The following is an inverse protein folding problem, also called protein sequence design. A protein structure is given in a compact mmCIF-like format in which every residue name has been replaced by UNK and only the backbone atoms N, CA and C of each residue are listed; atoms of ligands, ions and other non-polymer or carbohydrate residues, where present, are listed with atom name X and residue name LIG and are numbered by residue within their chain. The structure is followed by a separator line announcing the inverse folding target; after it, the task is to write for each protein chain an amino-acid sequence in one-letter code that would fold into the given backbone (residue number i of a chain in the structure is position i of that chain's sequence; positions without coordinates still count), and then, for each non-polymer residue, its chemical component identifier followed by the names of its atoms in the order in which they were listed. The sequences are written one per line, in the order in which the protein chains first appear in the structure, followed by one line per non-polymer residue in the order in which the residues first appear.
data_IF_917079866704
#
_entry.id   IF_917079866704
#
_cell.length_a   1.000
_cell.length_b   1.000
_cell.length_c   1.000
_cell.angle_alpha   90.00
_cell.angle_beta   90.00
_cell.angle_gamma   90.00
#
_symmetry.space_group_name_H-M   'P 1'
#
loop_
_entity.id
_entity.type
_entity.pdbx_description
1 polymer ?
#
# COMPACT_ATOMS: atom_id res chain seq x y z
N UNK A 1 -8.53 -54.28 12.33
CA UNK A 1 -9.78 -53.22 12.31
C UNK A 1 -8.37 -51.97 12.12
N UNK A 2 -7.54 -51.79 12.17
CA UNK A 2 -6.52 -50.25 11.45
C UNK A 2 -6.53 -50.00 10.32
N UNK A 3 -6.66 -50.95 9.29
CA UNK A 3 -7.38 -51.06 7.53
C UNK A 3 -8.11 -50.45 7.15
N UNK A 4 -9.42 -50.34 8.39
CA UNK A 4 -10.93 -50.21 7.83
C UNK A 4 -11.01 -48.36 8.90
N UNK A 5 -10.13 -48.84 9.81
CA UNK A 5 -9.76 -47.02 9.62
C UNK A 5 -8.86 -46.29 8.83
N UNK A 6 -7.88 -46.97 7.91
CA UNK A 6 -7.17 -46.14 7.30
C UNK A 6 -8.39 -45.99 5.62
N UNK A 7 -8.93 -47.23 5.62
CA UNK A 7 -9.98 -46.68 4.28
C UNK A 7 -11.06 -45.57 4.50
N UNK A 8 -11.79 -45.51 6.08
CA UNK A 8 -12.23 -44.42 6.44
C UNK A 8 -11.62 -43.19 6.48
N UNK A 9 -10.68 -42.76 6.51
CA UNK A 9 -9.86 -41.65 6.22
C UNK A 9 -9.47 -41.64 5.07
N UNK A 10 -9.19 -42.13 4.36
CA UNK A 10 -9.16 -42.40 2.21
C UNK A 10 -10.80 -41.85 1.92
N UNK A 11 -11.55 -42.40 2.22
CA UNK A 11 -13.06 -42.05 1.96
C UNK A 11 -13.51 -41.21 2.10
N UNK A 12 -13.00 -40.35 3.46
CA UNK A 12 -13.40 -39.05 4.25
C UNK A 12 -13.09 -37.91 3.40
N UNK A 13 -12.03 -38.27 3.00
CA UNK A 13 -10.59 -36.90 2.33
C UNK A 13 -11.79 -36.91 1.04
N UNK A 14 -12.54 -37.73 0.33
CA UNK A 14 -13.28 -37.69 -1.07
C UNK A 14 -14.53 -36.78 -0.48
N UNK A 15 -14.41 -36.38 0.39
CA UNK A 15 -15.78 -35.23 0.91
C UNK A 15 -15.34 -33.83 1.63
N UNK A 16 -13.86 -33.65 0.75
CA UNK A 16 -14.07 -31.91 1.12
C UNK A 16 -15.40 -31.25 0.78
N UNK A 17 -15.31 -30.42 2.13
CA UNK A 17 -16.99 -29.72 1.95
C UNK A 17 -16.55 -28.70 0.64
N UNK A 18 -17.54 -28.38 -0.01
CA UNK A 18 -17.27 -27.43 -1.44
C UNK A 18 -17.89 -26.72 -1.24
N UNK A 19 -17.78 -24.97 -1.67
CA UNK A 19 -18.56 -24.11 -2.69
C UNK A 19 -18.27 -23.69 -3.80
N UNK A 20 -19.42 -23.01 -3.96
CA UNK A 20 -19.35 -22.32 -5.50
C UNK A 20 -19.06 -21.09 -5.35
N UNK A 21 -17.98 -20.76 -6.05
CA UNK A 21 -17.33 -19.18 -6.40
C UNK A 21 -18.47 -18.50 -6.94
N UNK A 22 -18.89 -17.25 -6.75
CA UNK A 22 -19.69 -16.55 -7.17
C UNK A 22 -19.30 -15.91 -8.33
N UNK A 23 -17.70 -15.66 -8.53
CA UNK A 23 -17.33 -14.93 -9.62
C UNK A 23 -16.95 -16.16 -10.69
N UNK A 24 -16.57 -17.29 -10.79
CA UNK A 24 -16.35 -18.24 -11.61
C UNK A 24 -17.24 -19.39 -12.02
N UNK A 25 -18.50 -19.26 -10.78
CA UNK A 25 -19.32 -20.76 -10.92
C UNK A 25 -18.62 -21.62 -10.55
N UNK A 26 -17.33 -22.00 -10.44
CA UNK A 26 -16.70 -23.49 -10.48
C UNK A 26 -17.33 -24.16 -8.46
N UNK A 27 -17.04 -25.61 -8.77
CA UNK A 27 -17.58 -25.70 -7.30
C UNK A 27 -15.91 -26.07 -6.74
N UNK A 28 -15.34 -25.89 -5.72
CA UNK A 28 -14.39 -25.74 -5.12
C UNK A 28 -14.04 -26.45 -3.98
N UNK A 29 -13.16 -26.92 -3.78
CA UNK A 29 -12.90 -27.09 -1.80
C UNK A 29 -13.15 -26.04 -1.44
N UNK A 30 -13.70 -26.07 0.04
CA UNK A 30 -13.79 -24.59 0.68
C UNK A 30 -12.11 -24.10 1.74
N UNK A 31 -11.08 -24.99 1.15
CA UNK A 31 -9.31 -24.72 1.65
C UNK A 31 -9.41 -23.32 0.41
N UNK A 32 -9.74 -23.85 -0.60
CA UNK A 32 -9.53 -22.51 -1.75
C UNK A 32 -10.97 -21.87 -1.75
N UNK A 33 -11.30 -21.31 -1.11
CA UNK A 33 -12.47 -19.89 -0.13
C UNK A 33 -11.73 -19.23 0.35
N UNK A 34 -11.41 -17.64 -0.26
CA UNK A 34 -10.81 -16.80 0.35
C UNK A 34 -11.75 -16.31 1.47
N UNK A 35 -11.11 -15.85 2.74
CA UNK A 35 -11.62 -15.42 3.62
C UNK A 35 -11.18 -14.54 3.85
N UNK A 36 -11.75 -12.94 3.99
CA UNK A 36 -11.74 -11.25 4.07
C UNK A 36 -11.38 -11.29 5.55
N UNK A 37 -10.50 -11.72 6.69
CA UNK A 37 -10.60 -11.73 7.60
C UNK A 37 -11.99 -11.98 8.94
N UNK A 38 -12.92 -12.72 8.35
CA UNK A 38 -14.04 -12.60 8.15
C UNK A 38 -14.74 -11.33 8.97
N UNK A 39 -14.52 -10.40 8.11
CA UNK A 39 -15.27 -9.30 7.93
C UNK A 39 -16.77 -9.44 7.03
N UNK A 40 -16.27 -10.28 5.98
CA UNK A 40 -17.26 -10.87 5.04
C UNK A 40 -17.40 -12.38 4.99
N UNK A 41 -18.23 -13.14 4.54
CA UNK A 41 -18.56 -14.51 4.35
C UNK A 41 -18.61 -14.61 2.65
N UNK A 42 -18.58 -13.58 1.92
CA UNK A 42 -18.79 -13.88 0.65
C UNK A 42 -18.22 -14.97 -0.48
N UNK A 43 -18.49 -15.64 -1.02
CA UNK A 43 -17.92 -17.28 -2.09
C UNK A 43 -17.26 -17.10 -3.15
N UNK A 44 -16.15 -16.28 -2.45
CA UNK A 44 -15.14 -16.44 -3.57
C UNK A 44 -13.84 -17.04 -3.51
N UNK A 45 -13.07 -17.73 -4.83
CA UNK A 45 -12.23 -18.54 -4.82
C UNK A 45 -11.14 -17.43 -4.57
N UNK A 46 -9.97 -18.35 -4.11
CA UNK A 46 -8.75 -17.54 -4.12
C UNK A 46 -7.80 -16.58 -5.31
N UNK A 47 -8.22 -17.72 -6.49
CA UNK A 47 -7.96 -17.42 -7.76
C UNK A 47 -8.72 -15.80 -8.30
N UNK A 48 -9.91 -15.89 -7.84
CA UNK A 48 -10.82 -14.73 -8.49
C UNK A 48 -10.75 -14.19 -7.62
N UNK A 49 -10.16 -13.84 -6.69
CA UNK A 49 -9.90 -12.48 -5.45
C UNK A 49 -8.01 -12.38 -5.80
N UNK A 50 -7.34 -13.40 -6.37
CA UNK A 50 -6.05 -12.27 -6.74
C UNK A 50 -6.15 -12.03 -7.96
N UNK A 51 -7.64 -12.46 -9.00
CA UNK A 51 -6.95 -11.71 -10.24
C UNK A 51 -8.28 -10.35 -10.28
N UNK A 52 -8.84 -10.34 -9.15
CA UNK A 52 -9.43 -9.13 -8.75
C UNK A 52 -8.61 -7.94 -8.26
N UNK A 53 -7.59 -8.51 -7.57
CA UNK A 53 -6.53 -7.36 -7.05
C UNK A 53 -5.81 -7.07 -8.08
N UNK A 54 -5.46 -8.04 -8.50
CA UNK A 54 -4.40 -7.35 -10.14
C UNK A 54 -4.77 -6.72 -11.12
N UNK A 55 -6.12 -6.98 -11.74
CA UNK A 55 -7.14 -5.95 -12.07
C UNK A 55 -7.38 -4.63 -11.89
N UNK A 56 -7.04 -4.51 -10.32
CA UNK A 56 -7.57 -3.02 -9.43
C UNK A 56 -6.19 -2.16 -9.70
N UNK A 57 -4.75 -3.00 -9.72
CA UNK A 57 -3.62 -2.83 -9.72
C UNK A 57 -3.21 -2.02 -10.76
N UNK A 58 -3.67 -2.87 -11.85
CA UNK A 58 -3.50 -2.78 -13.41
C UNK A 58 -4.60 -1.33 -13.75
N UNK A 59 -5.60 -0.76 -13.33
CA UNK A 59 -6.40 0.33 -13.68
C UNK A 59 -5.76 1.29 -12.88
N UNK A 60 -6.16 2.72 -13.53
CA UNK A 60 -5.90 3.67 -12.95
C UNK A 60 -6.69 4.48 -11.45
N UNK A 61 -7.42 2.92 -10.90
CA UNK A 61 -8.06 3.36 -9.89
C UNK A 61 -6.73 3.99 -8.70
N UNK A 62 -7.16 4.71 -8.24
CA UNK A 62 -5.91 5.70 -7.68
C UNK A 62 -5.58 5.99 -6.34
N UNK A 63 -6.60 4.85 -5.67
CA UNK A 63 -6.04 4.87 -4.05
C UNK A 63 -5.98 3.64 -3.38
N UNK A 64 -5.46 2.39 -4.18
CA UNK A 64 -5.16 1.41 -3.46
C UNK A 64 -6.33 0.77 -2.73
N UNK A 65 -7.50 0.98 -2.20
CA UNK A 65 -8.35 0.64 -1.52
C UNK A 65 -9.33 -0.05 -2.26
N UNK A 66 -9.20 -1.68 -1.96
CA UNK A 66 -9.78 -2.22 -3.14
C UNK A 66 -10.66 -3.03 -2.08
N UNK A 67 -12.54 -3.09 -3.02
CA UNK A 67 -13.47 -3.52 -1.94
C UNK A 67 -13.45 -4.81 -2.26
N UNK A 68 -14.14 -5.68 -1.52
CA UNK A 68 -14.96 -7.18 -1.96
C UNK A 68 -15.42 -6.96 -3.05
N UNK A 69 -15.53 -8.01 -4.13
CA UNK A 69 -16.54 -7.71 -5.48
C UNK A 69 -17.34 -7.78 -5.43
N UNK A 70 -18.23 -8.60 -3.83
CA UNK A 70 -19.66 -8.65 -3.78
C UNK A 70 -20.03 -6.87 -3.91
N UNK A 71 -21.22 -6.53 -4.74
CA UNK A 71 -21.44 -5.32 -4.90
C UNK A 71 -22.04 -4.70 -4.03
N UNK A 72 -22.52 -5.05 -3.13
CA UNK A 72 -23.45 -4.21 -1.92
C UNK A 72 -22.38 -4.45 -0.24
N UNK A 73 -21.03 -5.30 -0.98
CA UNK A 73 -20.06 -5.20 0.40
C UNK A 73 -19.17 -3.79 0.39
N UNK A 74 -19.19 -3.54 1.59
CA UNK A 74 -18.15 -2.17 1.69
C UNK A 74 -17.03 -2.57 2.07
N UNK A 75 -16.55 -4.18 2.58
CA UNK A 75 -15.49 -4.38 3.21
C UNK A 75 -14.16 -4.42 2.22
N UNK A 76 -13.35 -3.65 2.76
CA UNK A 76 -11.66 -3.77 1.58
C UNK A 76 -11.26 -5.21 2.07
N UNK A 77 -10.34 -5.54 1.03
CA UNK A 77 -9.32 -6.23 1.39
C UNK A 77 -8.32 -5.48 1.55
N UNK A 78 -7.82 -6.41 2.54
CA UNK A 78 -6.03 -5.99 3.20
C UNK A 78 -4.96 -6.64 2.72
N UNK A 79 -3.97 -6.03 1.86
CA UNK A 79 -2.55 -6.12 1.49
C UNK A 79 -1.92 -7.34 2.49
N UNK A 80 -1.88 -7.39 3.86
CA UNK A 80 -0.96 -8.51 4.05
C UNK A 80 -2.19 -9.59 4.30
N UNK A 81 -3.62 -9.18 4.41
CA UNK A 81 -4.10 -10.51 4.62
C UNK A 81 -4.16 -11.47 3.14
N UNK A 82 -3.97 -10.75 1.82
CA UNK A 82 -3.91 -11.24 0.53
C UNK A 82 -2.45 -11.30 0.02
N UNK A 83 -1.23 -11.13 0.93
CA UNK A 83 0.15 -11.41 0.92
C UNK A 83 0.22 -12.57 -0.25
N UNK A 84 -0.07 -13.68 0.52
CA UNK A 84 0.35 -15.12 -0.68
C UNK A 84 -0.73 -14.94 -2.27
N UNK A 85 -1.47 -13.89 -2.32
CA UNK A 85 -2.55 -13.97 -3.32
C UNK A 85 -1.74 -13.52 -4.68
N UNK A 86 -0.99 -12.77 -4.58
CA UNK A 86 0.03 -11.23 -5.12
C UNK A 86 1.52 -11.35 -4.92
N UNK A 87 1.70 -11.16 -6.24
CA UNK A 87 3.32 -11.23 -6.54
C UNK A 87 3.99 -10.08 -5.66
N UNK A 88 5.31 -10.27 -5.23
CA UNK A 88 6.20 -8.79 -4.46
C UNK A 88 5.86 -7.36 -5.05
N UNK A 89 5.76 -7.68 -6.53
CA UNK A 89 5.78 -6.24 -7.64
C UNK A 89 4.28 -5.76 -7.09
N UNK A 90 3.04 -6.58 -7.25
CA UNK A 90 1.64 -5.89 -6.65
C UNK A 90 1.98 -5.43 -5.55
N UNK A 91 2.21 -6.76 -4.68
CA UNK A 91 2.30 -6.03 -3.40
C UNK A 91 2.56 -4.63 -2.88
N UNK A 92 3.96 -4.62 -3.01
CA UNK A 92 4.66 -3.04 -2.66
C UNK A 92 3.72 -2.05 -3.94
N UNK A 93 2.96 -2.06 -5.14
CA UNK A 93 3.00 -1.21 -6.14
C UNK A 93 1.61 -0.93 -4.94
N UNK A 94 0.63 -1.81 -4.53
CA UNK A 94 -0.81 -1.66 -3.68
C UNK A 94 -0.38 -1.03 -2.62
N UNK A 95 0.61 -1.20 -1.53
CA UNK A 95 0.95 -0.26 -0.46
C UNK A 95 1.47 0.88 -0.62
N UNK A 96 2.16 1.44 -2.02
CA UNK A 96 2.59 2.38 -1.97
C UNK A 96 0.75 3.30 -2.79
N UNK A 97 0.01 2.68 -3.07
CA UNK A 97 -0.92 3.44 -3.68
C UNK A 97 -2.02 3.64 -2.54
N UNK A 98 -1.86 2.78 -1.45
CA UNK A 98 -2.34 2.98 0.02
C UNK A 98 -1.68 4.18 0.41
N UNK A 99 -0.47 4.49 0.58
CA UNK A 99 0.41 5.19 1.19
C UNK A 99 0.23 6.47 0.72
N UNK A 100 -0.08 6.67 -0.32
CA UNK A 100 -0.29 7.86 -1.31
C UNK A 100 -1.45 8.53 -1.36
N UNK A 101 -2.71 7.56 -1.39
CA UNK A 101 -3.67 8.04 -0.79
C UNK A 101 -4.00 8.54 0.24
N UNK A 102 -3.30 7.84 1.24
CA UNK A 102 -3.51 8.14 3.00
C UNK A 102 -2.42 9.34 3.09
N UNK A 103 -1.81 9.93 1.85
CA UNK A 103 -0.93 11.37 2.48
C UNK A 103 -0.95 12.15 1.31
N UNK A 104 -2.39 11.87 0.34
CA UNK A 104 -3.07 12.65 -0.17
C UNK A 104 -3.78 14.09 0.27
N UNK A 105 -3.34 15.41 -0.10
CA UNK A 105 -3.65 16.18 0.72
C UNK A 105 -2.73 16.68 2.70
N UNK A 106 -1.79 16.18 2.20
CA UNK A 106 -0.91 16.30 3.16
C UNK A 106 0.35 17.21 2.64
N UNK A 107 0.87 18.21 2.73
CA UNK A 107 1.62 19.39 2.20
C UNK A 107 3.29 18.65 2.36
N UNK A 108 3.58 18.13 1.69
CA UNK A 108 4.92 17.07 1.69
C UNK A 108 6.36 17.68 0.56
N UNK A 109 7.26 17.49 1.48
CA UNK A 109 8.55 17.66 0.20
C UNK A 109 9.57 16.75 0.45
N UNK A 110 10.70 16.21 -0.33
CA UNK A 110 11.79 15.40 0.00
C UNK A 110 12.74 16.51 0.55
N UNK A 111 13.58 15.44 1.44
CA UNK A 111 15.00 15.98 1.72
C UNK A 111 15.79 16.46 0.81
N UNK A 112 16.46 17.49 0.92
CA UNK A 112 17.55 17.70 -0.90
C UNK A 112 18.55 16.82 -0.36
N UNK A 113 19.15 16.10 0.72
CA UNK A 113 20.20 15.80 0.85
C UNK A 113 20.13 14.76 -0.11
N UNK A 114 21.45 14.57 -1.06
CA UNK A 114 21.81 13.02 -1.70
C UNK A 114 21.44 11.83 -0.78
N UNK A 115 22.09 11.76 0.02
CA UNK A 115 22.39 10.70 1.19
C UNK A 115 20.98 10.30 2.25
N UNK A 116 19.79 11.15 2.09
CA UNK A 116 18.91 11.29 2.85
C UNK A 116 17.61 11.24 2.20
N UNK A 117 17.54 11.45 0.67
CA UNK A 117 16.07 11.49 0.34
C UNK A 117 14.75 11.15 1.20
N UNK A 118 14.72 11.63 2.36
CA UNK A 118 13.76 10.91 3.39
C UNK A 118 12.20 12.18 2.91
N UNK A 119 11.03 11.74 2.85
CA UNK A 119 9.85 12.36 3.03
C UNK A 119 9.21 13.22 3.98
N UNK A 120 9.17 14.55 4.02
CA UNK A 120 8.85 15.12 5.14
C UNK A 120 7.54 16.01 5.08
N UNK A 121 6.98 15.39 6.16
CA UNK A 121 5.15 15.74 6.44
C UNK A 121 5.05 17.39 6.39
N UNK A 122 4.20 17.85 6.38
CA UNK A 122 3.67 19.19 6.87
C UNK A 122 2.59 18.68 7.66
N UNK A 123 2.55 18.45 9.00
CA UNK A 123 1.05 18.05 9.60
C UNK A 123 0.65 19.22 10.36
N UNK A 124 1.14 20.18 10.52
CA UNK A 124 0.44 21.35 11.53
C UNK A 124 -0.24 22.40 11.01
N UNK A 125 -0.28 21.85 9.24
CA UNK A 125 -1.27 23.22 8.76
C UNK A 125 -0.38 24.73 8.51
N UNK A 126 0.69 24.87 8.79
CA UNK A 126 1.25 25.98 9.04
C UNK A 126 1.84 26.39 7.62
N UNK A 127 1.99 27.27 7.22
CA UNK A 127 3.23 27.96 6.06
C UNK A 127 4.33 27.65 6.74
N UNK A 128 5.08 26.66 6.73
CA UNK A 128 6.25 25.92 6.83
C UNK A 128 7.02 26.66 5.65
N UNK A 129 8.18 27.28 6.31
CA UNK A 129 9.09 27.79 5.31
C UNK A 129 11.08 27.37 5.37
N UNK A 130 11.23 27.00 6.99
CA UNK A 130 12.06 26.15 7.55
C UNK A 130 11.85 25.35 7.91
N UNK A 131 12.34 23.98 7.59
CA UNK A 131 11.99 23.31 8.69
C UNK A 131 13.47 22.12 8.71
N UNK A 132 13.44 20.73 9.79
CA UNK A 132 14.35 20.04 10.03
C UNK A 132 13.94 18.41 9.41
N UNK A 133 14.99 18.54 8.86
CA UNK A 133 14.60 16.69 8.36
C UNK A 133 14.65 15.82 9.47
N UNK A 134 13.92 15.12 9.92
CA UNK A 134 13.74 14.04 11.40
C UNK A 134 14.67 13.47 11.01
N UNK A 135 15.66 12.47 9.94
CA UNK A 135 15.60 11.55 9.33
C UNK A 135 17.58 12.14 9.60
N UNK A 136 18.12 12.95 8.93
CA UNK A 136 19.35 13.70 9.00
C UNK A 136 19.47 15.00 9.52
N UNK A 137 18.63 15.25 10.46
CA UNK A 137 18.98 16.89 11.74
C UNK A 137 19.41 17.80 10.48
N UNK A 138 19.32 17.85 9.82
CA UNK A 138 19.94 19.03 8.48
C UNK A 138 18.57 20.14 8.09
N UNK A 139 19.03 21.18 7.88
CA UNK A 139 17.55 22.28 7.76
C UNK A 139 17.78 22.68 6.46
N UNK A 140 16.42 22.78 6.31
CA UNK A 140 16.77 22.84 4.51
C UNK A 140 14.81 24.06 4.58
N UNK A 141 14.98 24.09 3.26
CA UNK A 141 13.57 24.99 3.01
C UNK A 141 12.39 24.14 2.39
N UNK A 142 11.72 24.04 3.27
CA UNK A 142 10.14 23.66 3.11
C UNK A 142 9.40 23.97 1.16
N UNK A 143 9.27 24.98 1.34
CA UNK A 143 9.00 25.46 0.06
C UNK A 143 9.58 25.12 -0.89
N UNK A 144 11.07 25.34 -1.25
CA UNK A 144 11.41 25.07 -2.32
C UNK A 144 12.37 23.96 -2.28
N UNK A 145 12.72 22.76 -1.23
CA UNK A 145 12.86 21.56 -1.62
C UNK A 145 14.63 22.11 -1.69
N UNK A 146 15.47 22.99 -1.21
CA UNK A 146 17.12 23.45 -0.90
C UNK A 146 17.53 23.40 -0.07
N UNK A 147 18.34 22.84 -0.05
CA UNK A 147 19.22 23.37 1.98
C UNK A 147 19.35 24.94 2.05
N UNK A 148 18.87 24.72 3.24
CA UNK A 148 18.75 26.27 4.36
C UNK A 148 19.13 27.27 3.65
N UNK A 149 18.59 28.30 3.09
CA UNK A 149 19.15 29.87 2.92
C UNK A 149 18.55 30.85 3.37
N UNK A 150 19.50 31.86 3.81
CA UNK A 150 19.21 33.31 5.05
C UNK A 150 19.35 33.84 3.83
N UNK A 151 18.06 34.92 3.71
CA UNK A 151 18.75 36.06 2.71
C UNK A 151 17.92 36.71 1.38
N UNK A 152 17.39 35.69 0.77
CA UNK A 152 16.90 35.67 -0.59
C UNK A 152 15.72 35.39 -0.52
N UNK A 153 14.71 35.37 -1.54
CA UNK A 153 13.18 34.71 -1.82
C UNK A 153 13.72 32.79 -2.51
N UNK A 154 12.63 32.48 -2.14
CA UNK A 154 12.82 31.07 -2.79
C UNK A 154 12.95 31.09 -4.47
N UNK A 155 12.09 32.14 -4.53
CA UNK A 155 12.08 32.36 -6.50
C UNK A 155 13.84 32.69 -6.71
N UNK A 156 14.46 33.09 -5.95
CA UNK A 156 15.81 33.11 -6.54
C UNK A 156 16.91 31.81 -5.94
N UNK A 157 16.20 30.94 -5.29
CA UNK A 157 17.14 29.66 -5.20
C UNK A 157 17.49 28.86 -6.44
N UNK A 158 16.58 28.80 -7.16
CA UNK A 158 17.00 27.73 -8.43
C UNK A 158 17.98 28.17 -9.07
N UNK A 159 18.75 29.16 -8.95
CA UNK A 159 19.90 29.71 -9.74
C UNK A 159 21.38 29.84 -8.92
N UNK A 160 21.74 29.19 -7.87
CA UNK A 160 22.90 29.51 -7.04
C UNK A 160 22.85 28.01 -6.40
N UNK A 161 23.93 27.79 -7.52
CA UNK A 161 24.78 26.86 -6.76
C UNK A 161 25.91 27.41 -6.96
N UNK A 162 25.70 28.23 -5.88
CA UNK A 162 26.98 29.56 -5.30
C UNK A 162 27.67 28.99 -3.92
N UNK A 163 28.78 28.86 -3.97
CA UNK A 163 29.31 28.15 -2.88
C UNK A 163 29.47 28.87 -1.54
N UNK A 164 28.84 30.34 -1.58
CA UNK A 164 29.06 31.00 -0.88
C UNK A 164 28.57 31.58 0.48
N UNK A 165 27.60 31.18 0.77
CA UNK A 165 26.39 31.20 1.21
C UNK A 165 26.71 30.66 2.81
N UNK A 166 27.66 29.43 2.86
CA UNK A 166 27.97 28.87 3.89
C UNK A 166 28.79 29.90 5.15
N UNK A 167 27.23 30.72 5.59
CA UNK A 167 28.87 31.56 6.53
C UNK A 167 27.55 32.25 7.35
N UNK A 168 26.68 32.04 8.05
CA UNK A 168 26.22 32.48 9.39
C UNK A 168 25.13 31.32 9.98
N UNK A 169 25.68 31.01 11.12
CA UNK A 169 25.72 29.24 12.04
C UNK A 169 24.61 29.86 12.77
#
# INVERSE_FOLDING_TARGET
MKQIRDLKVHYNKMYLEQFTCQICFESLPLEWKFKNADLCTHPFCLSCISMHIKLYLRSFAGTGTIRCPEIECEHTLDPFSCRLLVTREEFVKWCDLMCRSALSGIDSCYCPFPNCSALVLNECSDKLKKTNCPNCNRNFCFQCGVPWHAGYGCSESGNLKDRNDILVG
#
